data_IF_006875333771
#
_entry.id   IF_006875333771
#
_cell.length_a   1.000
_cell.length_b   1.000
_cell.length_c   1.000
_cell.angle_alpha   90.00
_cell.angle_beta   90.00
_cell.angle_gamma   90.00
#
_symmetry.space_group_name_H-M   'P 1'
#
loop_
_entity.id
_entity.type
_entity.pdbx_description
1 polymer ?
#
# COMPACT_ATOMS: atom_id res chain seq x y z
N UNK A 1 -7.65 7.89 17.07
CA UNK A 1 -7.90 7.08 16.12
C UNK A 1 -6.50 6.04 15.41
N UNK A 2 -6.85 4.95 15.46
CA UNK A 2 -5.57 4.42 15.67
C UNK A 2 -5.28 4.27 13.68
N UNK A 3 -3.61 4.15 13.68
CA UNK A 3 -3.35 4.93 12.64
C UNK A 3 -3.26 3.83 11.31
N UNK A 4 -3.86 2.62 11.01
CA UNK A 4 -4.12 2.17 10.26
C UNK A 4 -5.40 2.42 9.75
N UNK A 5 -6.05 3.27 10.56
CA UNK A 5 -7.44 4.21 10.32
C UNK A 5 -7.19 5.19 9.50
N UNK A 6 -6.22 6.01 10.32
CA UNK A 6 -5.94 7.00 9.82
C UNK A 6 -5.44 7.05 8.04
N UNK A 7 -4.62 5.89 7.93
CA UNK A 7 -4.17 5.65 6.12
C UNK A 7 -5.26 5.11 5.50
N UNK A 8 -5.92 4.48 5.64
CA UNK A 8 -7.93 4.41 5.27
C UNK A 8 -8.24 6.03 4.82
N UNK A 9 -8.67 6.13 5.93
CA UNK A 9 -9.50 7.52 5.71
C UNK A 9 -9.05 8.71 4.71
N UNK A 10 -7.94 8.85 5.28
CA UNK A 10 -6.61 9.58 4.28
C UNK A 10 -6.47 9.78 2.44
N UNK A 11 -6.56 8.23 2.39
CA UNK A 11 -6.37 7.49 1.14
C UNK A 11 -8.09 7.83 0.52
N UNK A 12 -9.00 6.99 1.25
CA UNK A 12 -10.61 7.29 0.68
C UNK A 12 -10.71 8.68 0.37
N UNK A 13 -10.32 9.77 1.80
CA UNK A 13 -10.84 11.42 1.23
C UNK A 13 -10.35 11.64 -0.03
N UNK A 14 -8.47 11.17 -0.13
CA UNK A 14 -8.01 11.84 -1.65
C UNK A 14 -8.55 11.23 -2.81
N UNK A 15 -9.15 9.54 -2.92
CA UNK A 15 -9.62 9.27 -3.75
C UNK A 15 -10.74 10.00 -4.12
N UNK A 16 -11.93 10.32 -3.19
CA UNK A 16 -13.22 10.97 -3.27
C UNK A 16 -13.31 12.52 -3.77
N UNK A 17 -12.37 12.94 -3.89
CA UNK A 17 -11.60 14.61 -4.05
C UNK A 17 -11.00 14.40 -5.28
N UNK A 18 -10.21 13.28 -5.76
CA UNK A 18 -9.86 13.02 -7.00
C UNK A 18 -10.88 12.92 -7.75
N UNK A 19 -11.58 12.08 -7.57
CA UNK A 19 -12.99 11.63 -8.27
C UNK A 19 -13.57 12.99 -8.86
N UNK A 20 -14.27 13.98 -7.52
CA UNK A 20 -14.76 15.20 -7.77
C UNK A 20 -13.72 15.53 -9.22
N UNK A 21 -12.67 16.16 -8.92
CA UNK A 21 -12.14 17.07 -9.85
C UNK A 21 -12.05 16.46 -10.87
N UNK A 22 -12.44 14.93 -11.69
CA UNK A 22 -12.26 14.09 -12.78
C UNK A 22 -13.96 14.23 -13.28
N UNK A 23 -15.07 14.46 -11.98
CA UNK A 23 -16.57 14.39 -12.63
C UNK A 23 -16.36 16.03 -13.13
N UNK A 24 -16.18 16.73 -12.21
CA UNK A 24 -15.73 18.41 -12.74
C UNK A 24 -15.50 18.58 -14.35
N UNK A 25 -14.31 18.02 -14.61
CA UNK A 25 -13.61 17.82 -16.41
C UNK A 25 -14.74 17.18 -16.64
N UNK A 26 -15.21 16.26 -17.02
CA UNK A 26 -16.19 15.18 -17.52
C UNK A 26 -17.24 16.41 -17.72
N UNK A 27 -17.83 16.92 -16.77
CA UNK A 27 -19.50 17.85 -16.81
C UNK A 27 -18.56 18.75 -17.57
N UNK A 28 -17.16 19.97 -17.27
CA UNK A 28 -16.99 20.60 -18.56
C UNK A 28 -17.11 19.86 -19.89
N UNK A 29 -16.61 19.15 -19.92
CA UNK A 29 -16.44 18.28 -21.16
C UNK A 29 -17.58 18.08 -22.15
N UNK A 30 -18.39 17.93 -21.54
CA UNK A 30 -20.15 17.48 -22.06
C UNK A 30 -20.65 18.63 -22.07
N UNK A 31 -20.54 19.66 -21.23
CA UNK A 31 -21.05 20.91 -21.95
C UNK A 31 -20.35 21.67 -22.89
N UNK A 32 -19.56 21.23 -23.86
CA UNK A 32 -18.39 21.89 -24.82
C UNK A 32 -19.03 20.90 -25.74
N UNK A 33 -19.52 19.91 -25.50
CA UNK A 33 -20.06 18.57 -26.97
C UNK A 33 -20.56 19.51 -27.84
N UNK A 34 -21.33 20.13 -28.18
CA UNK A 34 -22.55 21.05 -29.52
C UNK A 34 -20.98 22.04 -29.76
N UNK A 35 -20.53 22.05 -29.46
CA UNK A 35 -18.94 23.22 -29.91
C UNK A 35 -17.91 21.89 -30.91
N UNK A 36 -18.33 20.87 -30.66
CA UNK A 36 -17.20 20.17 -31.26
C UNK A 36 -16.86 20.32 -32.57
N UNK A 37 -15.06 20.40 -32.79
CA UNK A 37 -14.46 20.87 -34.42
C UNK A 37 -14.86 22.82 -34.34
N UNK A 38 -15.16 23.73 -33.33
CA UNK A 38 -14.58 24.52 -33.69
C UNK A 38 -13.72 25.03 -32.91
N UNK A 39 -12.94 26.45 -33.19
CA UNK A 39 -12.04 26.79 -32.13
C UNK A 39 -11.82 27.30 -30.85
N UNK A 40 -13.51 27.37 -30.59
CA UNK A 40 -13.82 27.47 -29.26
C UNK A 40 -13.72 25.99 -28.54
N UNK A 41 -13.74 25.35 -29.16
CA UNK A 41 -13.58 23.64 -28.29
C UNK A 41 -12.41 23.12 -28.42
N UNK A 42 -11.56 23.86 -29.21
CA UNK A 42 -9.90 23.22 -29.09
C UNK A 42 -9.56 24.19 -27.64
N UNK A 43 -9.52 25.82 -27.58
CA UNK A 43 -9.23 26.42 -26.88
C UNK A 43 -9.82 25.57 -25.22
N UNK A 44 -11.09 25.45 -25.10
CA UNK A 44 -11.80 25.69 -24.31
C UNK A 44 -11.22 23.78 -23.38
N UNK A 45 -11.64 23.10 -24.12
CA UNK A 45 -10.93 22.04 -23.75
C UNK A 45 -9.93 21.92 -23.38
N UNK A 46 -8.61 22.81 -23.80
CA UNK A 46 -7.09 22.22 -23.70
C UNK A 46 -7.00 22.92 -22.27
N UNK A 47 -7.67 24.42 -22.17
CA UNK A 47 -7.90 24.76 -20.72
C UNK A 47 -8.23 23.68 -19.66
N UNK A 48 -9.48 23.01 -19.91
CA UNK A 48 -10.74 22.23 -18.97
C UNK A 48 -9.04 20.90 -18.35
N UNK A 49 -8.56 20.39 -19.37
CA UNK A 49 -7.64 19.80 -19.27
C UNK A 49 -6.27 20.46 -18.47
N UNK A 50 -5.83 21.72 -18.89
CA UNK A 50 -4.69 22.23 -18.00
C UNK A 50 -4.83 22.17 -16.46
N UNK A 51 -6.14 22.95 -16.63
CA UNK A 51 -7.26 23.02 -14.78
C UNK A 51 -7.31 21.65 -14.24
N UNK A 52 -7.67 20.87 -14.95
CA UNK A 52 -7.86 19.32 -14.48
C UNK A 52 -6.34 18.86 -13.67
N UNK A 53 -5.17 18.86 -14.49
CA UNK A 53 -3.99 18.70 -14.11
C UNK A 53 -3.31 19.56 -13.13
N UNK A 54 -3.36 20.91 -13.52
CA UNK A 54 -3.64 21.52 -11.90
C UNK A 54 -3.84 21.24 -10.65
N UNK A 55 -5.09 20.40 -10.90
CA UNK A 55 -5.62 20.31 -9.77
C UNK A 55 -5.55 18.88 -9.13
N UNK A 56 -4.92 18.30 -9.85
CA UNK A 56 -4.64 16.86 -9.64
C UNK A 56 -3.19 16.72 -9.12
N UNK A 57 -2.49 17.46 -9.02
CA UNK A 57 -1.20 18.20 -9.25
C UNK A 57 -1.23 18.77 -7.66
N UNK A 58 -2.00 19.32 -7.09
CA UNK A 58 -2.10 20.33 -6.16
C UNK A 58 -2.73 19.54 -5.13
N UNK A 59 -3.61 18.44 -5.18
CA UNK A 59 -4.42 17.35 -4.91
C UNK A 59 -3.18 16.70 -4.08
N UNK A 60 -2.67 15.85 -5.09
CA UNK A 60 -1.38 15.30 -4.53
C UNK A 60 -0.10 15.55 -3.40
N UNK A 61 0.33 16.37 -4.34
CA UNK A 61 1.14 17.80 -3.43
C UNK A 61 0.70 17.22 -2.06
N UNK A 62 -0.24 18.15 -1.40
CA UNK A 62 -0.85 17.91 -0.03
C UNK A 62 -1.32 16.94 0.77
N UNK A 63 -2.08 15.44 -0.03
CA UNK A 63 -1.88 14.50 0.24
C UNK A 63 -0.88 13.71 0.64
N UNK A 64 0.21 13.74 -0.12
CA UNK A 64 1.82 13.28 0.06
C UNK A 64 2.23 13.73 1.46
N UNK A 65 2.15 15.01 1.59
CA UNK A 65 2.52 15.52 2.95
C UNK A 65 2.02 14.60 4.22
N UNK A 66 0.57 14.29 3.79
CA UNK A 66 -0.27 13.45 5.26
C UNK A 66 -0.23 12.09 4.95
N UNK A 67 0.39 11.55 4.17
CA UNK A 67 0.69 10.13 3.70
C UNK A 67 2.10 10.13 4.21
N UNK A 68 3.14 11.00 4.41
CA UNK A 68 4.22 10.52 4.83
C UNK A 68 4.48 10.69 6.40
N UNK A 69 3.46 11.93 6.91
CA UNK A 69 2.98 12.34 8.09
C UNK A 69 2.68 10.78 9.05
N UNK A 70 1.75 10.32 8.46
CA UNK A 70 1.41 8.67 8.80
C UNK A 70 1.68 7.73 9.00
N UNK A 71 2.57 7.64 8.12
CA UNK A 71 3.71 6.62 7.93
C UNK A 71 4.85 6.85 9.09
N UNK A 72 5.11 8.28 9.01
CA UNK A 72 5.73 9.02 10.57
C UNK A 72 5.15 8.17 12.11
N UNK A 73 4.63 8.55 12.32
CA UNK A 73 3.58 7.72 13.62
C UNK A 73 3.64 6.66 13.11
N UNK A 74 3.21 5.68 12.09
CA UNK A 74 3.22 4.12 12.33
C UNK A 74 4.70 3.81 13.01
N UNK A 75 5.33 4.40 11.97
CA UNK A 75 7.30 4.54 12.80
C UNK A 75 7.43 4.12 14.35
N UNK A 76 7.06 5.34 14.59
CA UNK A 76 6.96 5.82 16.42
C UNK A 76 5.81 4.73 16.79
N UNK A 77 5.38 4.42 16.76
CA UNK A 77 4.08 3.72 17.29
C UNK A 77 4.88 2.42 17.27
N UNK A 78 5.65 1.84 16.20
CA UNK A 78 6.15 0.43 16.43
C UNK A 78 7.43 0.34 17.05
N UNK A 79 8.16 1.53 17.00
CA UNK A 79 9.47 1.52 18.25
C UNK A 79 8.97 2.08 19.27
N UNK A 80 8.22 2.71 19.83
CA UNK A 80 7.38 2.64 21.54
C UNK A 80 7.35 1.80 21.69
N UNK A 81 6.61 0.60 20.90
CA UNK A 81 6.74 -0.45 21.91
C UNK A 81 7.34 -1.42 22.38
N UNK A 82 8.69 -1.05 21.88
CA UNK A 82 9.67 -1.66 22.82
C UNK A 82 9.72 -3.24 22.53
N UNK A 83 10.88 -3.87 22.31
CA UNK A 83 10.79 -5.10 22.40
C UNK A 83 10.94 -5.67 23.50
N UNK A 84 10.24 -6.96 23.67
CA UNK A 84 9.99 -7.55 25.51
C UNK A 84 11.74 -7.87 25.76
N UNK A 85 12.80 -7.37 26.48
CA UNK A 85 13.99 -7.47 26.94
C UNK A 85 14.29 -8.66 26.60
N UNK A 86 15.20 -9.10 25.92
CA UNK A 86 15.31 -10.82 25.88
C UNK A 86 15.82 -11.32 26.97
N UNK A 87 15.40 -12.69 27.69
CA UNK A 87 15.95 -12.94 29.04
C UNK A 87 17.32 -13.74 28.28
N UNK A 88 18.27 -13.55 29.93
CA UNK A 88 19.41 -13.74 29.58
C UNK A 88 20.49 -15.00 28.79
N UNK A 89 18.94 -16.16 28.79
CA UNK A 89 19.33 -17.56 28.16
C UNK A 89 18.95 -17.11 26.93
N UNK A 90 17.77 -16.59 26.28
CA UNK A 90 17.84 -16.09 24.87
C UNK A 90 19.02 -15.56 24.18
N UNK A 91 19.70 -14.21 25.33
CA UNK A 91 20.56 -13.43 24.75
C UNK A 91 21.78 -14.86 24.31
N UNK A 92 22.54 -15.31 25.10
CA UNK A 92 23.33 -16.26 25.48
C UNK A 92 22.98 -17.05 24.06
N UNK A 93 22.21 -17.81 23.48
CA UNK A 93 21.83 -18.22 22.51
C UNK A 93 21.78 -17.35 21.33
N UNK A 94 21.32 -16.27 21.13
CA UNK A 94 21.64 -15.45 19.84
C UNK A 94 23.01 -14.54 19.68
N UNK A 95 23.66 -14.79 21.03
CA UNK A 95 25.04 -14.59 20.81
C UNK A 95 25.95 -15.55 20.36
N UNK A 96 26.15 -16.59 21.04
CA UNK A 96 26.97 -17.30 20.39
C UNK A 96 26.38 -17.95 18.96
N UNK A 97 25.23 -17.83 18.77
CA UNK A 97 24.62 -17.74 17.20
C UNK A 97 25.78 -16.68 16.10
N UNK A 98 25.60 -15.37 16.64
CA UNK A 98 26.65 -14.56 15.45
C UNK A 98 28.17 -14.57 15.56
N UNK A 99 28.45 -15.41 17.08
CA UNK A 99 29.93 -15.60 16.91
C UNK A 99 30.61 -16.87 16.25
N UNK A 100 29.77 -17.81 15.91
CA UNK A 100 29.61 -18.48 14.54
C UNK A 100 29.75 -17.82 13.33
N UNK A 101 30.87 -18.48 12.54
CA UNK A 101 31.22 -17.80 11.02
C UNK A 101 29.42 -18.89 9.87
N UNK A 102 29.44 -20.10 10.70
CA UNK A 102 28.51 -20.75 9.56
C UNK A 102 27.88 -21.46 10.38
N UNK A 103 26.28 -21.29 10.41
CA UNK A 103 25.30 -21.85 10.54
C UNK A 103 24.62 -23.04 10.18
N UNK A 104 24.28 -23.65 10.50
CA UNK A 104 23.07 -24.64 9.64
C UNK A 104 21.91 -24.63 9.64
N UNK A 105 20.71 -24.80 8.39
CA UNK A 105 19.41 -24.88 9.09
C UNK A 105 18.73 -25.33 10.13
N UNK A 106 19.10 -26.49 10.57
CA UNK A 106 18.28 -27.04 11.47
C UNK A 106 19.11 -26.26 12.89
N UNK A 107 20.28 -25.21 13.18
CA UNK A 107 20.66 -25.38 13.94
C UNK A 107 19.85 -23.85 13.89
N UNK A 108 19.87 -23.36 13.02
CA UNK A 108 19.17 -21.90 13.19
C UNK A 108 17.24 -22.31 13.12
N UNK A 109 16.81 -23.09 12.94
CA UNK A 109 15.53 -23.72 13.44
C UNK A 109 15.31 -24.05 14.50
N UNK A 110 16.30 -24.70 15.38
CA UNK A 110 16.11 -24.57 16.68
C UNK A 110 16.43 -23.89 17.89
N UNK A 111 17.14 -22.64 17.18
CA UNK A 111 18.06 -21.66 18.35
C UNK A 111 16.33 -20.81 17.94
N UNK A 112 15.57 -20.45 16.48
CA UNK A 112 14.48 -19.69 15.81
C UNK A 112 13.51 -20.27 17.06
N UNK A 113 12.88 -21.29 17.46
CA UNK A 113 11.98 -22.04 18.04
C UNK A 113 12.18 -21.68 19.56
N UNK A 114 13.49 -21.65 19.85
CA UNK A 114 14.02 -20.94 21.73
C UNK A 114 13.44 -19.98 21.79
N UNK A 115 13.58 -19.18 20.78
CA UNK A 115 13.48 -17.42 21.11
C UNK A 115 12.35 -16.50 20.57
N UNK A 116 11.51 -17.75 20.06
CA UNK A 116 10.15 -17.50 18.96
C UNK A 116 9.10 -16.00 19.85
N UNK A 117 9.33 -16.37 20.89
CA UNK A 117 8.87 -15.25 21.86
C UNK A 117 9.38 -13.65 22.06
N UNK A 118 10.50 -13.24 21.58
CA UNK A 118 10.73 -12.62 21.53
C UNK A 118 11.58 -11.66 19.93
N UNK A 119 11.04 -10.82 19.34
CA UNK A 119 11.30 -10.18 18.42
C UNK A 119 13.01 -9.51 17.56
N UNK A 120 13.48 -9.71 18.43
CA UNK A 120 14.53 -8.83 19.03
C UNK A 120 15.48 -10.05 18.40
N UNK A 121 15.73 -11.13 19.20
CA UNK A 121 16.55 -12.28 19.44
C UNK A 121 16.14 -13.21 17.91
N UNK A 122 14.60 -13.30 17.25
CA UNK A 122 14.14 -13.62 15.82
C UNK A 122 14.83 -12.82 14.78
N UNK A 123 15.27 -11.96 14.79
CA UNK A 123 15.47 -10.53 14.17
C UNK A 123 17.43 -11.11 13.47
N UNK A 124 17.89 -11.63 14.56
CA UNK A 124 19.43 -11.94 14.87
C UNK A 124 19.15 -13.27 14.00
N UNK A 125 18.54 -14.00 14.18
CA UNK A 125 18.38 -15.39 13.57
C UNK A 125 18.50 -15.29 12.11
N UNK A 126 17.25 -14.05 11.64
CA UNK A 126 17.46 -13.38 10.40
C UNK A 126 18.19 -12.92 9.67
N UNK A 127 19.35 -12.65 10.50
CA UNK A 127 20.74 -12.07 9.91
C UNK A 127 21.67 -13.11 9.43
N UNK A 128 21.86 -13.74 10.73
CA UNK A 128 22.63 -15.05 10.28
C UNK A 128 21.88 -15.79 9.54
N UNK A 129 20.50 -16.00 8.88
CA UNK A 129 20.18 -16.58 8.16
C UNK A 129 20.69 -16.18 6.67
N UNK A 130 20.16 -14.45 6.58
CA UNK A 130 21.02 -14.10 5.66
C UNK A 130 22.24 -14.76 4.99
N UNK A 131 23.13 -14.10 5.99
CA UNK A 131 24.52 -14.36 5.48
C UNK A 131 25.36 -15.60 5.22
N UNK A 132 24.48 -16.71 5.47
CA UNK A 132 24.77 -18.36 4.97
C UNK A 132 23.52 -18.68 4.25
N UNK A 133 23.15 -17.67 3.50
CA UNK A 133 22.58 -18.03 2.06
C UNK A 133 21.01 -18.76 2.39
N UNK A 134 20.56 -18.55 3.46
CA UNK A 134 19.45 -19.37 3.83
C UNK A 134 18.16 -18.68 4.18
N UNK A 135 17.08 -18.88 2.61
CA UNK A 135 16.28 -18.35 2.45
C UNK A 135 14.86 -17.79 3.12
N UNK A 136 15.08 -19.00 4.22
CA UNK A 136 14.31 -19.15 5.54
C UNK A 136 13.45 -17.62 6.13
N UNK A 137 12.36 -17.75 6.17
CA UNK A 137 11.92 -16.41 7.32
C UNK A 137 11.88 -16.67 8.67
N UNK A 138 12.40 -16.49 9.29
CA UNK A 138 12.68 -16.46 10.90
C UNK A 138 11.92 -15.89 11.00
N UNK A 139 11.56 -14.39 10.80
CA UNK A 139 10.16 -13.60 11.34
C UNK A 139 9.34 -14.07 11.66
N UNK A 140 8.65 -14.86 10.54
CA UNK A 140 7.25 -15.27 10.81
C UNK A 140 7.07 -16.17 11.75
N UNK A 141 7.78 -16.47 12.79
CA UNK A 141 7.73 -17.32 13.74
C UNK A 141 7.66 -16.06 15.06
N UNK A 142 7.88 -15.08 15.11
CA UNK A 142 7.22 -13.89 16.58
C UNK A 142 6.47 -14.33 16.74
N UNK A 143 6.18 -14.64 18.11
CA UNK A 143 4.74 -14.69 18.73
C UNK A 143 4.53 -13.26 19.44
N UNK A 144 5.72 -12.22 19.44
CA UNK A 144 5.49 -11.20 19.86
C UNK A 144 4.82 -9.87 18.90
N UNK A 145 3.47 -9.32 19.46
CA UNK A 145 2.96 -8.45 18.24
C UNK A 145 3.73 -7.62 17.97
N UNK A 146 5.11 -7.65 18.39
CA UNK A 146 5.88 -6.32 17.91
C UNK A 146 7.09 -7.29 16.92
N UNK A 147 6.91 -6.07 15.93
CA UNK A 147 7.63 -6.32 14.47
C UNK A 147 9.26 -5.91 14.56
N UNK A 148 10.28 -6.86 14.01
CA UNK A 148 11.57 -6.44 14.36
C UNK A 148 11.99 -5.10 13.52
N UNK A 149 13.14 -4.34 14.21
CA UNK A 149 13.20 -2.90 13.49
C UNK A 149 13.17 -3.05 11.78
N UNK A 150 13.84 -4.05 11.43
CA UNK A 150 14.32 -4.28 10.39
C UNK A 150 13.15 -4.46 8.87
N UNK A 151 11.95 -5.34 9.51
CA UNK A 151 10.78 -5.68 9.69
C UNK A 151 9.83 -4.62 8.77
N UNK A 152 9.89 -3.84 10.44
CA UNK A 152 9.09 -2.19 10.10
C UNK A 152 9.73 -1.19 8.80
N UNK A 153 10.95 -1.28 8.44
CA UNK A 153 11.55 -0.42 7.59
C UNK A 153 10.87 -1.05 6.47
N UNK A 154 11.32 -2.64 6.00
CA UNK A 154 10.57 -2.70 4.86
C UNK A 154 9.32 -3.25 4.34
N UNK A 155 8.35 -2.39 5.57
CA UNK A 155 6.57 -2.57 5.36
C UNK A 155 6.72 -1.50 5.26
N UNK A 156 6.99 -0.30 5.98
CA UNK A 156 7.22 1.25 5.90
C UNK A 156 7.57 1.53 4.04
N UNK A 157 8.39 1.24 3.90
CA UNK A 157 9.04 1.06 2.60
C UNK A 157 8.13 0.62 1.44
N UNK A 158 7.96 -0.26 1.72
CA UNK A 158 7.03 -0.74 0.52
C UNK A 158 5.39 -0.48 0.67
N UNK A 159 5.16 0.29 1.88
CA UNK A 159 3.62 0.71 2.25
C UNK A 159 3.89 2.24 1.37
N UNK A 160 5.31 2.77 1.53
CA UNK A 160 5.48 4.11 0.95
C UNK A 160 5.26 4.05 -0.69
N UNK A 161 5.91 3.09 -1.01
CA UNK A 161 5.95 2.87 -2.53
C UNK A 161 4.47 2.55 -3.00
N UNK A 162 3.52 1.65 -2.35
CA UNK A 162 2.08 1.44 -2.72
C UNK A 162 1.49 2.67 -2.99
N UNK A 163 1.60 3.89 -1.56
CA UNK A 163 0.94 5.02 -1.66
C UNK A 163 1.56 6.17 -2.83
N UNK A 164 2.48 5.91 -3.10
CA UNK A 164 3.28 6.90 -4.34
C UNK A 164 2.54 5.98 -5.51
N UNK A 165 2.55 4.90 -6.04
CA UNK A 165 2.19 4.12 -6.69
C UNK A 165 0.74 4.65 -7.10
N UNK A 166 -0.32 4.41 -6.15
CA UNK A 166 -1.34 4.69 -6.14
C UNK A 166 -1.96 6.55 -6.06
N UNK A 167 -1.59 7.11 -5.99
CA UNK A 167 -0.74 8.52 -6.03
C UNK A 167 -0.89 8.95 -7.75
N UNK A 168 0.16 8.19 -8.21
CA UNK A 168 0.86 8.52 -9.74
C UNK A 168 -0.56 8.47 -10.53
N UNK A 169 -1.26 7.39 -10.42
CA UNK A 169 -2.04 6.91 -11.56
C UNK A 169 -1.36 7.38 -13.24
N UNK A 170 -0.99 6.85 -13.60
CA UNK A 170 -1.02 6.61 -14.81
C UNK A 170 -2.62 5.70 -15.22
N UNK A 171 -3.02 6.20 -15.97
CA UNK A 171 -4.91 5.81 -16.16
C UNK A 171 -4.63 4.15 -16.95
N UNK A 172 -3.61 3.58 -16.78
CA UNK A 172 -3.24 1.83 -17.89
C UNK A 172 -3.44 1.06 -16.44
N UNK A 173 -2.40 1.62 -15.76
CA UNK A 173 -1.68 1.34 -14.33
C UNK A 173 -3.50 1.46 -13.02
N UNK A 174 -3.48 2.16 -12.78
CA UNK A 174 -5.22 3.07 -12.56
C UNK A 174 -6.49 2.15 -12.73
N UNK A 175 -6.71 1.77 -14.31
CA UNK A 175 -7.70 0.59 -14.43
C UNK A 175 -7.79 -0.68 -14.23
N UNK A 176 -6.18 -1.36 -14.13
CA UNK A 176 -5.49 -2.49 -13.99
C UNK A 176 -5.78 -2.90 -12.32
N UNK A 177 -5.12 -1.81 -11.17
CA UNK A 177 -5.42 -1.73 -10.16
C UNK A 177 -6.77 -1.86 -9.16
N UNK A 178 -7.71 -0.67 -9.82
CA UNK A 178 -8.95 -0.82 -9.91
C UNK A 178 -9.95 -2.32 -10.25
N UNK A 179 -9.78 -2.77 -11.76
CA UNK A 179 -10.12 -4.53 -11.83
C UNK A 179 -10.08 -5.22 -11.14
N UNK A 180 -8.58 -5.51 -10.46
CA UNK A 180 -7.97 -6.01 -9.80
C UNK A 180 -8.71 -6.26 -8.04
N UNK A 181 -8.93 -4.56 -7.59
CA UNK A 181 -9.65 -5.00 -6.48
C UNK A 181 -10.95 -5.14 -6.56
N UNK A 182 -11.51 -4.95 -7.73
CA UNK A 182 -13.11 -4.89 -7.86
C UNK A 182 -13.47 -6.31 -7.79
N UNK A 183 -12.46 -7.18 -8.30
CA UNK A 183 -12.22 -9.10 -8.67
C UNK A 183 -12.18 -9.41 -7.71
N UNK A 184 -11.42 -8.91 -6.29
CA UNK A 184 -11.22 -9.63 -4.93
C UNK A 184 -12.01 -9.47 -4.42
N UNK A 185 -12.61 -8.22 -4.32
CA UNK A 185 -14.09 -7.95 -2.76
C UNK A 185 -15.51 -8.68 -3.86
N UNK A 186 -15.50 -8.32 -4.74
CA UNK A 186 -17.24 -8.66 -5.95
C UNK A 186 -17.06 -9.90 -6.81
N UNK A 187 -15.79 -10.39 -6.95
CA UNK A 187 -15.42 -11.59 -8.24
C UNK A 187 -15.38 -10.55 -9.31
N UNK A 188 -15.10 -11.99 -10.46
CA UNK A 188 -14.79 -11.16 -11.38
C UNK A 188 -15.92 -10.44 -12.53
N UNK A 189 -15.30 -9.29 -12.92
CA UNK A 189 -16.14 -8.57 -13.66
C UNK A 189 -16.70 -8.81 -14.59
N UNK A 190 -18.13 -8.95 -15.00
CA UNK A 190 -19.10 -9.92 -15.91
C UNK A 190 -18.67 -8.68 -17.61
N UNK A 191 -17.37 -8.70 -18.08
CA UNK A 191 -16.84 -8.61 -19.67
C UNK A 191 -18.07 -8.60 -20.46
N UNK A 192 -19.14 -9.43 -20.48
CA UNK A 192 -20.32 -9.66 -21.32
C UNK A 192 -21.34 -8.39 -21.21
N UNK A 193 -21.35 -7.82 -19.76
CA UNK A 193 -22.10 -6.39 -20.26
C UNK A 193 -21.84 -5.40 -20.86
N UNK A 194 -22.72 -5.19 -21.97
CA UNK A 194 -21.52 -3.89 -22.54
C UNK A 194 -21.54 -2.66 -21.88
N UNK A 195 -20.16 -2.18 -21.75
CA UNK A 195 -20.68 -0.65 -21.10
C UNK A 195 -21.03 0.36 -21.09
N UNK A 196 -21.88 0.73 -20.51
CA UNK A 196 -22.90 1.94 -20.70
C UNK A 196 -22.41 2.81 -21.57
N UNK A 197 -22.54 2.92 -22.44
CA UNK A 197 -22.41 3.86 -23.51
C UNK A 197 -21.48 5.15 -23.10
N UNK A 198 -20.19 5.28 -23.07
CA UNK A 198 -19.90 6.25 -22.10
C UNK A 198 -19.58 7.21 -23.42
N UNK A 199 -20.21 8.36 -23.35
CA UNK A 199 -20.35 9.50 -24.38
C UNK A 199 -18.87 9.87 -25.18
N UNK A 200 -18.77 9.76 -26.45
CA UNK A 200 -17.31 9.69 -26.67
C UNK A 200 -16.49 9.18 -26.89
N UNK A 201 -16.35 8.42 -28.06
CA UNK A 201 -15.05 8.06 -29.19
C UNK A 201 -13.64 8.19 -28.29
N UNK A 202 -12.96 7.84 -27.61
CA UNK A 202 -11.78 7.42 -26.96
C UNK A 202 -11.48 6.23 -27.05
N UNK A 203 -10.73 5.47 -28.44
CA UNK A 203 -10.21 4.10 -28.83
C UNK A 203 -9.27 4.06 -28.20
N UNK A 204 -8.96 4.43 -26.90
CA UNK A 204 -7.90 3.86 -26.13
C UNK A 204 -8.39 3.45 -24.35
N UNK A 205 -8.52 2.11 -24.47
CA UNK A 205 -8.77 1.09 -23.80
C UNK A 205 -9.14 1.44 -22.15
N UNK A 206 -9.70 2.63 -22.09
CA UNK A 206 -10.34 2.95 -21.14
C UNK A 206 -11.70 2.06 -20.31
N UNK A 207 -11.08 1.07 -19.62
CA UNK A 207 -11.63 0.06 -18.39
C UNK A 207 -12.48 1.70 -17.97
N UNK A 208 -14.08 1.46 -17.60
CA UNK A 208 -14.56 2.17 -16.90
C UNK A 208 -14.50 2.03 -15.60
N UNK A 209 -13.80 3.41 -14.81
CA UNK A 209 -13.59 3.18 -13.27
C UNK A 209 -15.12 2.94 -12.49
N UNK A 210 -14.90 1.86 -12.24
CA UNK A 210 -16.22 0.77 -11.38
C UNK A 210 -16.59 1.93 -10.46
N UNK A 211 -17.97 2.20 -10.79
CA UNK A 211 -19.02 3.02 -9.99
C UNK A 211 -19.37 3.04 -8.66
N UNK A 212 -17.81 2.36 -7.85
CA UNK A 212 -18.04 2.17 -6.68
C UNK A 212 -16.92 2.27 -6.33
N UNK A 213 -16.30 2.51 -5.20
CA UNK A 213 -15.04 2.83 -4.18
C UNK A 213 -14.13 1.64 -4.66
N UNK A 214 -12.86 2.07 -4.86
CA UNK A 214 -11.88 1.06 -5.10
C UNK A 214 -11.43 0.29 -3.59
N UNK A 215 -11.88 0.83 -2.78
CA UNK A 215 -12.54 0.09 -1.36
C UNK A 215 -13.65 0.75 -0.64
N UNK A 216 -14.12 0.09 -0.20
CA UNK A 216 -15.55 0.70 1.16
C UNK A 216 -15.35 0.42 2.46
N UNK A 217 -14.44 -0.56 2.70
CA UNK A 217 -13.86 -1.04 4.19
C UNK A 217 -12.23 -0.80 4.08
N UNK A 218 -12.32 -0.66 6.10
CA UNK A 218 -10.17 -1.06 6.51
C UNK A 218 -9.76 -2.20 5.56
N UNK A 219 -10.34 -3.24 6.05
CA UNK A 219 -10.18 -4.46 5.36
C UNK A 219 -9.80 -4.86 4.11
N UNK A 220 -10.86 -4.00 3.12
CA UNK A 220 -10.61 -4.43 1.72
C UNK A 220 -9.11 -3.61 1.29
N UNK A 221 -9.16 -2.05 1.74
CA UNK A 221 -7.94 -0.81 1.53
C UNK A 221 -6.85 -2.29 1.65
N UNK A 222 -6.65 -2.60 2.97
CA UNK A 222 -5.15 -3.03 3.10
C UNK A 222 -5.28 -5.06 2.47
N UNK A 223 -5.99 -5.61 2.40
CA UNK A 223 -6.46 -6.49 1.42
C UNK A 223 -5.43 -5.94 0.49
N UNK A 224 -6.20 -4.77 -0.71
CA UNK A 224 -5.66 -4.27 -1.95
C UNK A 224 -3.89 -4.09 -1.67
N UNK A 225 -3.24 -3.37 -0.77
CA UNK A 225 -2.19 -2.51 0.13
C UNK A 225 -1.40 -4.19 -0.05
N UNK A 226 -1.98 -5.00 0.52
CA UNK A 226 -0.88 -6.55 0.83
C UNK A 226 -0.73 -7.03 -0.37
N UNK A 227 -2.18 -7.30 -1.11
CA UNK A 227 -1.71 -7.80 -2.50
C UNK A 227 -0.85 -7.21 -3.70
N UNK A 228 -0.57 -6.30 -3.59
CA UNK A 228 0.42 -5.28 -4.27
C UNK A 228 1.92 -5.51 -3.82
N UNK A 229 2.35 -5.82 -2.51
CA UNK A 229 3.41 -6.35 -2.39
C UNK A 229 3.39 -7.51 -1.38
N UNK A 230 2.95 -8.43 -0.67
CA UNK A 230 2.88 -9.14 -0.22
C UNK A 230 1.93 -9.39 1.14
N UNK A 231 2.14 -10.70 1.99
CA UNK A 231 1.04 -10.42 3.22
C UNK A 231 1.47 -9.87 4.12
N UNK A 232 2.98 -9.93 4.22
CA UNK A 232 3.66 -9.18 5.23
C UNK A 232 3.08 -7.82 6.18
N UNK A 233 2.78 -7.03 4.84
CA UNK A 233 2.46 -5.59 5.05
C UNK A 233 0.80 -5.65 5.71
N UNK A 234 0.07 -6.14 5.42
CA UNK A 234 -0.97 -6.56 6.07
C UNK A 234 -1.41 -7.03 7.69
N UNK A 235 -0.01 -7.68 7.98
CA UNK A 235 -0.08 -7.95 9.34
C UNK A 235 0.77 -6.76 10.01
N UNK A 236 1.77 -5.93 9.17
CA UNK A 236 2.36 -4.62 9.94
C UNK A 236 1.47 -4.23 10.04
N UNK A 237 -0.02 -3.39 8.93
CA UNK A 237 -0.56 -2.95 9.77
C UNK A 237 -1.64 -3.01 10.46
N UNK A 238 -2.07 -4.31 10.89
CA UNK A 238 -2.59 -4.82 11.88
C UNK A 238 -1.80 -4.78 13.53
N UNK A 239 -0.18 -4.55 13.09
CA UNK A 239 0.61 -4.48 14.24
C UNK A 239 0.68 -3.21 14.44
N UNK A 240 0.27 -2.17 14.03
CA UNK A 240 0.51 -0.75 14.28
C UNK A 240 -0.44 -0.37 14.88
N UNK A 241 -1.51 -1.07 15.08
CA UNK A 241 -3.31 -0.73 15.46
C UNK A 241 -3.15 -1.30 16.48
N UNK A 242 -2.65 -2.14 17.21
CA UNK A 242 -2.97 -2.89 18.53
C UNK A 242 -1.60 -2.30 19.75
#
# INVERSE_FOLDING_TARGET
MKNSENLFFHAKKYQDERKAIIEAYEKKMDSLEDARGSKLYEKESKKAAEDRDNALNSLQAEYKSGFDSILKEMRNASESRGATPPTEEELRLVQALKLKETATEAELDRIANAVKNNGLCLSIVQDVAKKNGILRNYLSLCTEKVMPAAGVEDCLKTLGNCISDFMKHDTSRAARIAREAHERVYGKLDETKPAEKTLGGYSSGFVPVPKRPLFDTKESFFSVVANMKGEELAAFCASVDN
#
